data_IF_475414913105
#
_entry.id   IF_475414913105
#
_cell.length_a   1.000
_cell.length_b   1.000
_cell.length_c   1.000
_cell.angle_alpha   90.00
_cell.angle_beta   90.00
_cell.angle_gamma   90.00
#
_symmetry.space_group_name_H-M   'P 1'
#
loop_
_entity.id
_entity.type
_entity.pdbx_description
1 polymer ?
#
# COMPACT_ATOMS: atom_id res chain seq x y z
N UNK A 1 -13.27 7.91 -33.51
CA UNK A 1 -13.59 8.95 -33.18
C UNK A 1 -14.82 8.27 -32.01
N UNK A 2 -15.13 7.99 -31.00
CA UNK A 2 -15.92 7.69 -30.12
C UNK A 2 -15.68 7.45 -28.78
N UNK A 3 -15.91 8.61 -27.97
CA UNK A 3 -15.87 9.35 -26.76
C UNK A 3 -16.87 7.92 -26.27
N UNK A 4 -16.62 6.87 -25.26
CA UNK A 4 -17.58 5.97 -24.63
C UNK A 4 -16.99 6.91 -22.87
N UNK A 5 -18.44 7.49 -22.54
CA UNK A 5 -18.78 7.94 -21.49
C UNK A 5 -18.57 7.09 -20.46
N UNK A 6 -17.72 6.93 -19.84
CA UNK A 6 -17.71 6.04 -17.93
C UNK A 6 -18.71 6.80 -17.37
N UNK A 7 -19.97 5.75 -17.20
CA UNK A 7 -21.02 6.36 -16.59
C UNK A 7 -20.67 5.69 -15.02
N UNK A 8 -20.25 7.24 -14.22
CA UNK A 8 -20.07 7.22 -12.91
C UNK A 8 -21.21 6.59 -12.04
N UNK A 9 -20.95 5.95 -11.19
CA UNK A 9 -22.07 5.05 -10.52
C UNK A 9 -22.37 6.37 -9.40
N UNK A 10 -23.87 6.39 -9.91
CA UNK A 10 -24.68 7.49 -9.15
C UNK A 10 -24.40 7.11 -7.73
N UNK A 11 -25.13 8.21 -6.54
CA UNK A 11 -25.15 7.98 -5.18
C UNK A 11 -25.95 6.58 -4.69
N UNK A 12 -27.23 6.42 -5.66
CA UNK A 12 -28.16 5.14 -5.56
C UNK A 12 -27.81 4.05 -6.44
N UNK A 13 -27.03 3.72 -7.31
CA UNK A 13 -25.59 2.81 -7.51
C UNK A 13 -24.92 2.59 -6.25
N UNK A 14 -24.29 3.44 -5.57
CA UNK A 14 -23.04 3.42 -4.88
C UNK A 14 -24.02 2.37 -3.65
N UNK A 15 -24.94 3.26 -2.72
CA UNK A 15 -25.88 2.93 -2.05
C UNK A 15 -26.40 1.03 -2.22
N UNK A 16 -26.95 0.69 -3.50
CA UNK A 16 -27.36 -0.38 -3.79
C UNK A 16 -26.16 -1.40 -3.29
N UNK A 17 -24.97 -0.81 -4.09
CA UNK A 17 -23.36 -1.98 -3.59
C UNK A 17 -23.41 -2.00 -2.48
N UNK A 18 -23.80 -0.85 -1.21
CA UNK A 18 -23.19 -0.57 0.15
C UNK A 18 -24.54 -1.37 0.67
N UNK A 19 -25.47 -1.37 0.18
CA UNK A 19 -27.06 -1.79 1.48
C UNK A 19 -27.60 -3.01 1.19
N UNK A 20 -26.80 -3.98 0.69
CA UNK A 20 -27.37 -5.16 0.55
C UNK A 20 -26.60 -6.78 1.63
N UNK A 21 -26.43 -6.12 2.42
CA UNK A 21 -26.08 -6.84 3.68
C UNK A 21 -26.60 -6.57 4.69
N UNK A 22 -27.34 -7.48 5.31
CA UNK A 22 -28.29 -7.29 6.61
C UNK A 22 -28.14 -6.47 7.97
N UNK A 23 -29.80 -6.04 8.25
CA UNK A 23 -29.47 -5.22 9.49
C UNK A 23 -28.82 -6.04 10.52
N UNK A 24 -28.01 -5.81 11.48
CA UNK A 24 -27.44 -6.36 13.07
C UNK A 24 -28.40 -4.63 13.78
N UNK A 25 -28.80 -5.28 14.59
CA UNK A 25 -29.25 -4.26 15.78
C UNK A 25 -28.81 -3.94 16.75
N UNK A 26 -28.43 -2.50 16.96
CA UNK A 26 -27.19 -1.96 17.97
C UNK A 26 -28.13 -1.45 19.00
N UNK A 27 -27.82 -1.84 20.28
CA UNK A 27 -28.15 -1.10 21.42
C UNK A 27 -27.36 -0.12 22.05
N UNK A 28 -28.43 0.57 22.20
CA UNK A 28 -28.14 2.08 22.84
C UNK A 28 -27.48 2.01 24.37
N UNK A 29 -26.46 2.53 24.45
CA UNK A 29 -25.67 2.69 25.74
C UNK A 29 -25.28 4.35 25.94
N UNK A 30 -25.82 5.04 26.72
CA UNK A 30 -25.61 6.62 26.98
C UNK A 30 -24.31 6.77 27.47
N UNK A 31 -23.58 7.83 26.91
CA UNK A 31 -22.71 8.48 26.96
C UNK A 31 -22.73 9.67 28.78
N UNK A 32 -21.17 9.38 28.83
CA UNK A 32 -20.77 10.23 30.23
C UNK A 32 -19.87 10.85 30.18
N UNK A 33 -20.13 11.47 30.02
CA UNK A 33 -18.56 13.22 29.98
C UNK A 33 -17.89 13.20 31.28
N UNK A 34 -16.64 12.64 31.29
CA UNK A 34 -15.81 13.65 31.42
C UNK A 34 -14.39 14.11 31.21
N UNK A 35 -13.92 15.41 31.30
CA UNK A 35 -13.02 16.24 30.43
C UNK A 35 -12.07 15.92 31.10
N UNK A 36 -10.37 15.65 30.53
CA UNK A 36 -9.60 15.34 30.80
C UNK A 36 -8.70 16.00 29.91
N UNK A 37 -7.16 16.67 29.99
CA UNK A 37 -6.54 17.44 29.19
C UNK A 37 -5.64 16.57 28.95
N UNK A 38 -4.96 17.10 27.51
CA UNK A 38 -3.93 16.41 26.24
C UNK A 38 -3.09 15.85 26.87
N UNK A 39 -2.26 14.66 26.55
CA UNK A 39 -1.36 13.91 26.55
C UNK A 39 -1.63 13.54 25.16
N UNK A 40 -0.86 13.09 23.93
CA UNK A 40 -1.10 12.50 23.26
C UNK A 40 -0.55 11.15 23.11
N UNK A 41 -2.02 10.66 24.05
CA UNK A 41 -2.53 9.39 24.54
C UNK A 41 -3.02 8.91 23.21
N UNK A 42 -2.82 7.68 21.81
CA UNK A 42 -3.54 7.07 21.40
C UNK A 42 -4.43 6.67 22.54
N UNK A 43 -5.52 6.46 22.04
CA UNK A 43 -6.43 5.56 23.13
C UNK A 43 -6.35 4.44 22.69
N UNK A 44 -6.94 3.47 23.84
CA UNK A 44 -7.67 1.76 23.82
C UNK A 44 -8.31 1.48 22.97
N UNK A 45 -8.86 0.76 22.05
CA UNK A 45 -9.59 0.11 21.29
C UNK A 45 -11.12 -0.06 21.90
N UNK A 46 -12.21 0.78 21.99
CA UNK A 46 -13.39 1.00 22.23
C UNK A 46 -14.63 -0.61 22.40
N UNK A 47 -13.62 -1.36 21.69
CA UNK A 47 -14.64 -2.58 21.43
C UNK A 47 -13.70 -3.90 20.88
N UNK A 48 -14.47 -4.82 20.05
CA UNK A 48 -14.22 -5.76 19.50
C UNK A 48 -13.97 -5.30 18.40
N UNK A 49 -12.12 -5.80 17.46
CA UNK A 49 -12.05 -5.97 15.99
C UNK A 49 -13.02 -6.32 15.18
N UNK A 50 -13.46 -5.56 14.03
CA UNK A 50 -14.46 -5.63 13.36
C UNK A 50 -14.02 -6.90 11.95
N UNK A 51 -14.82 -8.15 12.16
CA UNK A 51 -14.70 -8.88 10.90
C UNK A 51 -15.23 -8.64 9.30
N UNK A 52 -14.66 -9.99 8.35
CA UNK A 52 -15.23 -10.20 7.20
C UNK A 52 -15.66 -11.67 7.16
N UNK A 53 -16.58 -12.37 6.68
CA UNK A 53 -16.76 -13.89 6.76
C UNK A 53 -16.49 -13.82 5.22
N UNK A 54 -15.50 -14.74 4.67
CA UNK A 54 -15.38 -15.25 3.90
C UNK A 54 -15.36 -16.74 3.32
N UNK A 55 -16.82 -17.14 2.50
CA UNK A 55 -16.19 -18.80 2.68
C UNK A 55 -15.96 -19.67 3.35
N UNK A 56 -16.64 -18.96 4.70
CA UNK A 56 -16.22 -19.59 6.32
C UNK A 56 -15.27 -19.26 7.18
N UNK A 57 -14.16 -18.26 6.31
CA UNK A 57 -13.46 -18.12 6.82
C UNK A 57 -13.35 -16.35 7.41
N UNK A 58 -13.30 -16.21 8.95
CA UNK A 58 -13.72 -14.85 9.77
C UNK A 58 -12.32 -14.50 9.78
N UNK A 59 -12.41 -13.18 8.74
CA UNK A 59 -10.92 -12.78 8.73
C UNK A 59 -11.26 -11.27 9.22
N UNK A 60 -10.01 -10.54 9.93
CA UNK A 60 -9.90 -9.21 9.95
C UNK A 60 -9.57 -8.02 9.60
N UNK A 61 -10.96 -7.46 9.58
CA UNK A 61 -11.02 -6.32 8.79
C UNK A 61 -10.00 -5.29 8.06
N UNK A 62 -9.03 -5.61 9.78
CA UNK A 62 -7.38 -4.42 9.71
C UNK A 62 -6.70 -6.15 9.09
N UNK A 63 -5.73 -5.99 8.29
CA UNK A 63 -4.45 -6.51 8.07
C UNK A 63 -3.33 -6.28 8.28
N UNK A 64 -2.25 -7.31 8.32
CA UNK A 64 -0.66 -6.69 8.56
C UNK A 64 -0.33 -6.64 7.44
N UNK A 65 -0.05 -5.51 6.99
CA UNK A 65 1.00 -5.80 5.81
C UNK A 65 2.52 -5.75 6.44
N UNK A 66 3.24 -6.78 6.04
CA UNK A 66 4.36 -7.19 6.34
C UNK A 66 5.39 -6.73 5.63
N UNK A 67 5.21 -5.42 4.91
CA UNK A 67 6.48 -5.34 3.62
C UNK A 67 7.23 -4.24 4.42
N UNK A 68 6.82 -3.52 5.61
CA UNK A 68 7.42 -2.70 6.51
C UNK A 68 7.66 -2.90 7.85
N UNK A 69 8.03 -4.14 7.96
CA UNK A 69 9.15 -4.67 9.48
C UNK A 69 9.70 -3.76 9.56
N UNK A 70 10.03 -3.42 10.76
CA UNK A 70 11.38 -2.27 11.78
C UNK A 70 12.45 -3.09 11.56
N UNK A 71 13.36 -2.23 10.96
CA UNK A 71 14.77 -2.49 10.60
C UNK A 71 15.60 -1.96 11.38
N UNK A 72 16.70 -2.53 11.73
CA UNK A 72 17.95 -2.31 12.68
C UNK A 72 18.96 -2.30 11.71
N UNK A 73 20.31 -1.30 12.13
CA UNK A 73 21.81 -2.18 11.49
C UNK A 73 21.37 -3.26 12.22
N UNK A 74 22.69 -4.35 10.73
CA UNK A 74 23.09 -5.33 11.11
C UNK A 74 24.52 -4.88 12.14
N UNK A 75 24.45 -5.60 13.24
CA UNK A 75 25.37 -5.60 14.46
C UNK A 75 26.54 -6.50 13.84
N UNK A 76 26.57 -7.46 12.89
CA UNK A 76 27.89 -8.44 12.91
C UNK A 76 28.22 -7.84 11.55
N UNK A 77 27.71 -6.84 10.78
CA UNK A 77 28.10 -6.62 9.81
C UNK A 77 27.71 -5.02 8.76
N UNK A 78 27.78 -4.89 7.76
CA UNK A 78 27.07 -3.90 6.83
C UNK A 78 25.60 -3.99 6.56
N UNK A 79 24.98 -3.03 6.47
CA UNK A 79 23.65 -3.23 6.14
C UNK A 79 22.48 -2.99 7.18
N UNK A 80 21.13 -3.15 6.85
CA UNK A 80 20.27 -3.54 7.36
C UNK A 80 19.52 -5.03 7.46
N UNK A 81 18.79 -5.33 9.03
CA UNK A 81 18.29 -6.72 9.05
C UNK A 81 16.96 -6.09 9.91
N UNK A 82 15.85 -7.09 9.72
CA UNK A 82 14.68 -7.07 10.74
C UNK A 82 15.08 -7.29 11.93
N UNK A 83 14.41 -6.49 12.58
CA UNK A 83 14.36 -5.78 14.12
C UNK A 83 13.52 -7.28 14.65
N UNK A 84 13.68 -8.21 14.88
CA UNK A 84 13.03 -9.87 15.07
C UNK A 84 11.93 -10.04 16.37
N UNK A 85 13.02 -9.34 17.64
CA UNK A 85 12.51 -8.68 18.73
C UNK A 85 10.95 -7.87 18.80
N UNK A 86 11.34 -6.75 17.79
CA UNK A 86 10.02 -5.39 17.77
C UNK A 86 8.99 -6.49 17.15
N UNK A 87 9.27 -7.14 15.94
CA UNK A 87 8.17 -7.94 14.74
C UNK A 87 7.57 -8.67 15.93
N UNK A 88 8.10 -9.56 16.71
CA UNK A 88 7.74 -10.51 17.68
C UNK A 88 6.53 -9.89 18.86
N UNK A 89 6.92 -8.63 19.36
CA UNK A 89 5.81 -7.76 19.95
C UNK A 89 4.76 -7.38 19.47
N UNK A 90 4.82 -6.51 18.24
CA UNK A 90 4.14 -6.54 16.94
C UNK A 90 3.25 -7.61 16.29
N UNK A 91 3.69 -8.27 16.58
CA UNK A 91 2.82 -9.72 16.08
C UNK A 91 2.14 -10.14 17.46
N UNK A 92 2.56 -10.39 18.49
CA UNK A 92 2.14 -10.84 19.93
C UNK A 92 0.46 -10.01 20.17
N UNK A 93 0.94 -8.11 20.21
CA UNK A 93 0.13 -7.52 20.83
C UNK A 93 -0.94 -7.43 19.33
N UNK A 94 -0.67 -7.79 17.81
CA UNK A 94 -1.89 -7.57 16.78
C UNK A 94 -2.53 -8.90 16.96
N UNK A 95 -2.05 -9.87 17.36
CA UNK A 95 -3.12 -10.97 17.50
C UNK A 95 -3.66 -11.29 19.02
N UNK A 96 -3.29 -10.53 20.01
CA UNK A 96 -4.04 -10.12 21.27
C UNK A 96 -5.40 -9.39 20.87
N UNK A 97 -5.28 -8.27 20.13
CA UNK A 97 -6.31 -7.66 19.84
C UNK A 97 -7.10 -7.70 18.73
N UNK A 98 -6.87 -9.09 18.35
CA UNK A 98 -7.92 -9.61 17.10
C UNK A 98 -7.79 -9.80 15.84
N UNK A 99 -6.16 -9.17 15.25
CA UNK A 99 -5.85 -8.77 14.09
C UNK A 99 -5.49 -10.63 13.60
N UNK A 100 -5.40 -10.84 12.51
CA UNK A 100 -5.38 -12.62 12.04
C UNK A 100 -5.24 -12.62 11.11
N UNK A 101 -4.80 -12.06 10.10
CA UNK A 101 -4.97 -12.06 8.88
C UNK A 101 -3.43 -11.46 8.57
N UNK A 102 -2.12 -11.97 7.74
CA UNK A 102 -0.77 -11.50 7.72
C UNK A 102 -0.33 -11.32 6.22
N UNK A 103 -0.12 -10.36 5.69
CA UNK A 103 0.27 -10.60 4.10
C UNK A 103 1.99 -9.95 4.02
N UNK A 104 2.44 -11.07 3.29
CA UNK A 104 3.57 -11.11 3.10
C UNK A 104 4.50 -11.38 1.39
N UNK A 105 5.69 -11.06 1.05
CA UNK A 105 5.55 -11.74 -0.30
C UNK A 105 6.73 -11.70 0.08
N UNK A 106 8.14 -12.64 -1.03
CA UNK A 106 9.27 -12.86 -1.12
C UNK A 106 10.36 -11.74 -1.49
N UNK A 107 9.78 -10.50 -2.05
CA UNK A 107 10.87 -9.31 -2.33
C UNK A 107 10.56 -8.48 -0.79
N UNK A 108 9.94 -8.49 -0.35
CA UNK A 108 9.50 -7.73 0.73
C UNK A 108 10.26 -7.37 1.69
N UNK A 109 11.21 -6.46 2.73
CA UNK A 109 12.05 -6.08 3.44
C UNK A 109 13.55 -6.58 2.86
N UNK A 110 13.86 -6.48 1.33
CA UNK A 110 14.69 -6.76 1.14
C UNK A 110 14.93 -8.19 1.09
N UNK A 111 13.73 -9.57 1.08
CA UNK A 111 13.93 -10.88 1.05
C UNK A 111 14.24 -11.29 2.58
N UNK A 112 13.87 -10.10 3.55
CA UNK A 112 13.96 -10.80 4.81
C UNK A 112 12.14 -10.94 5.45
N UNK A 113 10.96 -10.63 4.78
CA UNK A 113 10.03 -9.91 5.17
C UNK A 113 9.25 -11.72 6.02
N UNK A 114 9.58 -12.55 5.02
CA UNK A 114 9.26 -14.04 5.20
C UNK A 114 9.65 -14.78 6.16
N UNK A 115 10.79 -14.68 6.70
CA UNK A 115 11.36 -15.28 7.57
C UNK A 115 10.85 -14.63 8.73
N UNK A 116 11.14 -12.95 8.75
CA UNK A 116 10.89 -12.56 10.33
C UNK A 116 8.86 -12.82 10.68
N UNK A 117 8.53 -13.01 9.51
CA UNK A 117 6.77 -13.36 9.35
C UNK A 117 6.95 -14.16 10.67
N UNK A 118 7.47 -15.15 9.53
CA UNK A 118 7.31 -17.34 9.60
C UNK A 118 8.03 -16.96 11.43
N UNK A 119 8.76 -16.75 11.38
CA UNK A 119 9.74 -16.39 13.23
C UNK A 119 8.35 -16.23 14.27
N UNK A 120 8.09 -15.02 13.98
CA UNK A 120 7.24 -14.33 14.86
C UNK A 120 5.41 -15.29 14.93
N UNK A 121 5.15 -15.40 13.87
CA UNK A 121 3.84 -16.42 13.59
C UNK A 121 3.93 -17.87 14.70
N UNK A 122 4.92 -18.91 13.96
CA UNK A 122 5.00 -19.71 14.51
C UNK A 122 5.47 -20.19 15.92
N UNK A 123 5.69 -18.87 17.06
CA UNK A 123 5.40 -19.05 18.32
C UNK A 123 3.85 -19.04 18.69
N UNK A 124 3.03 -18.97 17.92
CA UNK A 124 1.10 -19.01 18.20
C UNK A 124 0.47 -19.85 17.61
N UNK A 125 -0.35 -20.98 18.02
CA UNK A 125 -1.29 -22.01 16.99
C UNK A 125 -1.96 -21.83 15.98
N UNK A 126 -1.45 -22.26 14.77
CA UNK A 126 -1.06 -22.24 13.22
C UNK A 126 -2.38 -21.53 12.91
N UNK A 127 -3.97 -22.05 13.02
CA UNK A 127 -5.18 -21.96 13.27
C UNK A 127 -5.95 -20.60 13.66
N UNK A 128 -5.14 -19.77 14.28
CA UNK A 128 -5.71 -18.47 15.00
C UNK A 128 -5.14 -17.11 14.09
N UNK A 129 -4.35 -17.54 13.55
CA UNK A 129 -4.25 -16.57 11.95
C UNK A 129 -4.02 -17.00 10.84
N UNK A 130 -3.91 -15.95 9.78
CA UNK A 130 -4.31 -16.45 8.23
C UNK A 130 -2.56 -15.83 7.70
N UNK A 131 -2.37 -16.97 6.78
CA UNK A 131 -1.13 -16.32 5.63
C UNK A 131 -1.19 -16.43 4.27
N UNK A 132 -0.98 -14.82 4.44
CA UNK A 132 -0.86 -14.48 2.87
C UNK A 132 0.67 -13.98 2.42
N UNK A 133 0.86 -15.10 0.82
CA UNK A 133 1.99 -14.57 -0.14
C UNK A 133 1.91 -14.90 -1.19
N UNK A 134 2.90 -14.58 -1.63
CA UNK A 134 2.92 -14.23 -3.13
C UNK A 134 3.95 -15.09 -4.03
N UNK A 135 3.48 -15.18 -5.31
CA UNK A 135 4.54 -15.81 -6.57
C UNK A 135 4.70 -14.34 -7.21
N UNK A 136 6.09 -14.13 -6.81
CA UNK A 136 7.12 -13.01 -6.84
C UNK A 136 7.72 -13.07 -8.30
N UNK A 137 7.30 -13.48 -9.06
CA UNK A 137 8.77 -14.40 -10.11
C UNK A 137 8.90 -12.55 -11.16
N UNK A 138 8.14 -11.54 -11.12
CA UNK A 138 8.11 -10.87 -11.80
C UNK A 138 9.77 -9.75 -12.08
N UNK A 139 10.86 -10.33 -11.44
CA UNK A 139 11.96 -9.72 -11.00
C UNK A 139 13.05 -10.52 -11.60
N UNK A 140 12.47 -12.33 -11.63
CA UNK A 140 13.00 -13.08 -12.23
C UNK A 140 12.80 -12.69 -14.17
N UNK A 141 11.85 -12.90 -14.22
CA UNK A 141 11.15 -12.53 -15.32
C UNK A 141 11.52 -11.09 -16.21
N UNK A 142 11.99 -9.95 -14.82
CA UNK A 142 12.77 -8.46 -15.91
C UNK A 142 14.11 -8.97 -16.28
N UNK A 143 15.09 -9.96 -14.90
CA UNK A 143 16.12 -10.34 -15.14
C UNK A 143 16.45 -10.84 -16.41
N UNK A 144 15.44 -11.67 -17.13
CA UNK A 144 15.38 -12.49 -18.79
C UNK A 144 15.01 -14.00 -18.57
N UNK A 145 14.33 -14.06 -17.66
CA UNK A 145 14.32 -15.62 -17.25
C UNK A 145 12.86 -16.04 -17.77
N UNK A 146 12.68 -17.00 -19.05
CA UNK A 146 11.91 -17.33 -19.87
C UNK A 146 11.80 -18.61 -19.56
N UNK A 147 10.14 -19.27 -20.02
CA UNK A 147 10.30 -21.04 -20.23
C UNK A 147 10.78 -21.52 -19.22
N UNK A 148 11.40 -22.82 -19.32
CA UNK A 148 11.56 -23.86 -18.21
C UNK A 148 12.53 -22.98 -17.24
N UNK A 149 13.46 -22.51 -17.17
CA UNK A 149 14.24 -21.58 -16.39
C UNK A 149 13.57 -20.91 -15.33
N UNK A 150 12.35 -20.10 -15.64
CA UNK A 150 11.65 -19.25 -15.43
C UNK A 150 10.45 -20.36 -14.35
N UNK A 151 10.10 -20.87 -14.50
CA UNK A 151 9.12 -22.37 -14.38
C UNK A 151 9.99 -22.79 -12.67
N UNK A 152 11.13 -23.35 -12.91
CA UNK A 152 12.16 -23.88 -12.07
C UNK A 152 12.52 -22.84 -10.97
N UNK A 153 13.00 -21.78 -11.11
CA UNK A 153 13.13 -20.54 -10.46
C UNK A 153 12.07 -20.25 -9.71
N UNK A 154 10.87 -20.26 -10.38
CA UNK A 154 9.93 -19.58 -9.55
C UNK A 154 8.89 -21.40 -8.65
N UNK A 155 9.29 -22.40 -8.92
CA UNK A 155 8.94 -23.14 -7.84
C UNK A 155 9.96 -23.40 -6.68
N UNK A 156 11.06 -22.69 -6.91
CA UNK A 156 12.08 -22.65 -5.96
C UNK A 156 11.40 -22.03 -5.28
N UNK A 157 11.35 -20.97 -5.25
CA UNK A 157 10.83 -19.69 -4.69
C UNK A 157 9.55 -19.95 -3.77
N UNK A 158 8.48 -20.57 -4.55
CA UNK A 158 7.05 -20.67 -4.12
C UNK A 158 7.26 -22.08 -2.72
N UNK A 159 8.70 -23.07 -2.92
CA UNK A 159 9.41 -24.11 -1.79
C UNK A 159 9.71 -23.18 -0.72
N UNK A 160 10.56 -22.27 -1.11
CA UNK A 160 11.27 -21.43 0.01
C UNK A 160 10.52 -20.80 0.69
N UNK A 161 9.01 -20.50 0.26
CA UNK A 161 7.88 -19.25 1.35
C UNK A 161 7.40 -20.71 2.50
N UNK A 162 7.69 -21.63 1.93
CA UNK A 162 7.24 -22.85 3.52
C UNK A 162 8.23 -22.63 4.28
N UNK A 163 9.40 -23.11 3.99
CA UNK A 163 10.51 -22.79 4.70
C UNK A 163 10.62 -21.55 5.71
N UNK A 164 10.64 -20.34 5.07
CA UNK A 164 10.73 -19.41 5.87
C UNK A 164 9.48 -18.92 6.53
N UNK A 165 8.21 -19.14 6.09
CA UNK A 165 7.03 -19.14 6.87
C UNK A 165 6.76 -20.30 7.80
N UNK A 166 7.70 -21.54 7.80
CA UNK A 166 7.29 -22.14 8.97
C UNK A 166 6.07 -22.76 8.99
N UNK A 167 5.30 -23.44 7.85
CA UNK A 167 4.18 -23.50 6.97
C UNK A 167 3.70 -24.98 6.77
N UNK A 168 3.13 -25.51 6.30
CA UNK A 168 2.76 -26.73 5.34
C UNK A 168 1.34 -26.32 4.43
N UNK A 169 0.73 -24.88 4.84
CA UNK A 169 -0.02 -24.08 3.70
C UNK A 169 0.06 -22.51 3.79
N UNK A 170 -0.46 -22.09 2.55
CA UNK A 170 -1.06 -21.34 2.35
C UNK A 170 -2.37 -20.70 2.94
N UNK A 171 -2.97 -20.17 3.50
CA UNK A 171 -4.09 -19.92 3.67
C UNK A 171 -4.61 -18.75 2.58
N UNK A 172 -3.73 -17.74 2.11
CA UNK A 172 -4.09 -17.22 0.89
C UNK A 172 -2.49 -17.10 -0.08
N UNK A 173 -2.61 -17.35 -1.08
CA UNK A 173 -1.87 -17.37 -2.22
C UNK A 173 -2.14 -16.34 -3.39
N UNK A 174 -1.10 -15.85 -3.62
CA UNK A 174 -1.26 -14.59 -4.82
C UNK A 174 -0.64 -14.51 -6.03
N UNK A 175 -0.83 -14.67 -7.32
CA UNK A 175 0.30 -13.85 -8.63
C UNK A 175 0.38 -12.35 -7.98
N UNK A 176 1.85 -12.41 -7.81
CA UNK A 176 2.00 -10.90 -7.45
C UNK A 176 2.21 -9.91 -8.72
N UNK A 177 1.46 -8.69 -7.95
CA UNK A 177 2.00 -7.54 -9.16
C UNK A 177 1.74 -7.64 -10.74
N UNK A 178 0.50 -8.12 -11.05
CA UNK A 178 -0.45 -8.41 -12.40
C UNK A 178 -0.39 -7.51 -12.95
N UNK A 179 -0.28 -7.09 -14.32
CA UNK A 179 -0.37 -5.46 -15.44
C UNK A 179 0.49 -4.34 -14.77
N UNK A 180 1.92 -4.73 -14.72
CA UNK A 180 3.28 -3.60 -14.25
C UNK A 180 4.31 -4.11 -15.69
N UNK A 181 5.16 -3.90 -16.10
CA UNK A 181 5.67 -3.86 -16.80
C UNK A 181 4.85 -3.78 -18.47
N UNK A 182 5.42 -4.88 -18.72
CA UNK A 182 4.86 -5.16 -20.51
C UNK A 182 3.63 -5.31 -20.48
N UNK A 183 2.77 -5.00 -19.18
CA UNK A 183 1.23 -5.60 -19.11
C UNK A 183 1.30 -7.23 -19.89
N UNK A 184 0.05 -6.81 -20.62
CA UNK A 184 -0.13 -8.68 -21.17
C UNK A 184 0.78 -9.51 -21.91
N UNK A 185 2.31 -8.70 -22.45
CA UNK A 185 2.94 -9.89 -22.55
C UNK A 185 3.88 -10.71 -21.54
N UNK A 186 3.96 -9.37 -20.39
CA UNK A 186 4.37 -9.86 -18.96
C UNK A 186 3.82 -10.91 -18.28
N UNK A 187 2.90 -10.51 -18.25
CA UNK A 187 1.59 -11.45 -17.72
C UNK A 187 1.50 -12.66 -18.45
N UNK A 188 1.64 -13.19 -19.59
CA UNK A 188 1.28 -14.26 -20.11
C UNK A 188 2.75 -14.96 -20.10
N UNK A 189 3.85 -13.97 -20.15
CA UNK A 189 5.30 -15.14 -20.08
C UNK A 189 5.42 -15.64 -18.60
N UNK A 190 5.25 -14.74 -17.56
CA UNK A 190 5.12 -15.47 -16.16
C UNK A 190 4.14 -16.37 -15.63
N UNK A 191 3.22 -16.28 -16.46
CA UNK A 191 1.64 -17.50 -15.46
C UNK A 191 1.83 -18.14 -16.95
N UNK A 192 1.50 -18.38 -17.80
CA UNK A 192 1.13 -19.20 -18.83
C UNK A 192 2.35 -19.98 -19.89
N UNK A 193 3.61 -19.21 -20.18
CA UNK A 193 4.10 -19.33 -21.24
C UNK A 193 5.20 -19.84 -20.29
N UNK A 194 5.51 -19.78 -18.96
CA UNK A 194 6.78 -20.54 -18.44
C UNK A 194 5.48 -22.04 -17.39
N UNK A 195 4.61 -21.99 -17.51
CA UNK A 195 3.42 -23.01 -16.93
C UNK A 195 3.54 -22.86 -15.57
N UNK A 196 3.78 -22.15 -14.90
CA UNK A 196 3.55 -21.56 -13.59
C UNK A 196 1.93 -21.38 -12.88
N UNK A 197 1.09 -20.61 -13.75
CA UNK A 197 -0.46 -20.97 -13.34
C UNK A 197 -0.60 -22.47 -13.10
N UNK A 198 -0.10 -23.75 -14.30
CA UNK A 198 -1.20 -24.81 -14.16
C UNK A 198 -0.42 -25.75 -12.60
N UNK A 199 1.34 -25.03 -12.70
CA UNK A 199 1.69 -25.52 -11.40
C UNK A 199 1.07 -25.19 -9.79
N UNK A 200 0.52 -23.50 -9.77
CA UNK A 200 -0.13 -23.39 -8.36
C UNK A 200 -1.66 -23.70 -8.41
N UNK A 201 -2.28 -24.03 -10.01
CA UNK A 201 -3.44 -24.87 -9.48
C UNK A 201 -3.54 -26.48 -9.26
N UNK A 202 -2.44 -26.89 -9.31
CA UNK A 202 -2.38 -28.39 -8.74
C UNK A 202 -2.20 -28.04 -7.10
N UNK A 203 -1.65 -27.05 -6.81
CA UNK A 203 -0.72 -26.61 -5.30
C UNK A 203 -1.43 -26.91 -4.34
N UNK A 204 -3.07 -25.91 -5.72
CA UNK A 204 -4.42 -26.10 -4.63
C UNK A 204 -5.05 -26.92 -4.77
N UNK A 205 -5.32 -27.55 -5.50
CA UNK A 205 -6.14 -28.76 -5.95
C UNK A 205 -5.69 -29.80 -4.59
N UNK A 206 -4.53 -29.77 -4.18
CA UNK A 206 -3.41 -30.32 -3.35
C UNK A 206 -3.60 -30.17 -1.86
N UNK A 207 -4.77 -28.99 -1.38
CA UNK A 207 -4.39 -28.52 -0.31
C UNK A 207 -3.62 -27.50 0.04
N UNK A 208 -1.94 -27.11 -0.68
CA UNK A 208 -1.12 -26.61 -0.04
C UNK A 208 -1.42 -24.78 -0.24
N UNK A 209 -2.68 -24.96 -1.21
CA UNK A 209 -2.96 -23.66 -1.48
C UNK A 209 -4.81 -23.35 -0.61
N UNK A 210 -5.10 -22.75 0.17
CA UNK A 210 -6.54 -22.82 0.77
C UNK A 210 -7.45 -21.98 -0.62
N UNK A 211 -6.83 -20.49 -0.71
CA UNK A 211 -7.21 -19.31 -1.62
C UNK A 211 -6.13 -18.84 -2.13
N UNK A 212 -7.10 -18.61 -4.01
CA UNK A 212 -6.02 -18.52 -4.89
C UNK A 212 -6.51 -16.93 -5.26
N UNK A 213 -5.62 -16.07 -5.42
CA UNK A 213 -5.91 -14.80 -5.69
C UNK A 213 -4.75 -14.14 -6.76
N UNK A 214 -5.32 -13.23 -7.07
CA UNK A 214 -3.50 -12.25 -7.81
C UNK A 214 -3.82 -10.52 -7.02
N UNK A 215 -2.66 -9.69 -7.25
CA UNK A 215 -2.56 -8.44 -6.95
C UNK A 215 -2.39 -7.63 -8.54
N UNK A 216 -3.14 -6.82 -8.08
CA UNK A 216 -2.83 -5.90 -9.45
C UNK A 216 -2.57 -4.79 -9.30
N UNK A 217 -1.58 -3.87 -10.53
CA UNK A 217 -1.45 -2.59 -10.71
C UNK A 217 -1.10 -2.36 -12.13
N UNK A 218 -1.38 -0.91 -12.36
CA UNK A 218 -0.98 -0.80 -14.12
C UNK A 218 -2.35 -1.20 -14.97
N UNK A 219 -2.02 -1.68 -16.15
CA UNK A 219 -2.51 -2.16 -16.95
C UNK A 219 -3.51 -2.80 -16.73
N UNK A 220 -4.93 -2.24 -17.04
CA UNK A 220 -6.50 -2.64 -16.94
C UNK A 220 -6.74 -3.55 -17.75
N UNK A 221 -6.41 -3.83 -18.71
CA UNK A 221 -6.80 -5.10 -20.00
C UNK A 221 -6.07 -6.60 -19.60
N UNK A 222 -4.77 -6.86 -18.47
CA UNK A 222 -4.74 -7.78 -17.62
C UNK A 222 -6.01 -8.22 -16.47
N UNK A 223 -6.21 -6.72 -15.87
CA UNK A 223 -7.58 -6.91 -14.75
C UNK A 223 -8.92 -7.76 -15.30
N UNK A 224 -8.82 -7.22 -16.45
CA UNK A 224 -10.51 -7.44 -17.24
C UNK A 224 -9.88 -9.03 -17.48
N UNK A 225 -9.09 -9.61 -18.41
CA UNK A 225 -8.32 -10.67 -18.93
C UNK A 225 -8.37 -11.70 -17.69
N UNK A 226 -7.77 -11.11 -16.44
CA UNK A 226 -8.22 -12.35 -15.05
C UNK A 226 -9.14 -12.46 -15.04
N UNK A 227 -9.89 -11.58 -15.06
CA UNK A 227 -11.49 -11.66 -14.55
C UNK A 227 -12.09 -12.80 -15.12
N UNK A 228 -11.90 -12.57 -16.51
CA UNK A 228 -13.13 -12.85 -17.76
C UNK A 228 -12.97 -14.00 -18.26
N UNK A 229 -11.37 -13.56 -18.80
CA UNK A 229 -10.96 -14.95 -19.55
C UNK A 229 -10.03 -15.81 -19.42
N UNK A 230 -8.90 -15.73 -17.97
CA UNK A 230 -8.15 -16.71 -17.56
C UNK A 230 -8.52 -17.79 -17.56
N UNK A 231 -10.15 -18.68 -16.96
CA UNK A 231 -10.36 -19.88 -16.83
C UNK A 231 -10.36 -19.90 -15.23
N UNK A 232 -9.40 -19.08 -14.60
CA UNK A 232 -9.05 -19.41 -13.30
C UNK A 232 -10.23 -18.93 -12.38
N UNK A 233 -10.61 -19.53 -10.85
CA UNK A 233 -12.09 -19.50 -10.41
C UNK A 233 -10.91 -18.23 -9.18
N UNK A 234 -11.40 -17.37 -9.06
CA UNK A 234 -10.56 -16.26 -8.07
C UNK A 234 -11.35 -16.49 -6.81
N UNK A 235 -10.78 -16.77 -5.72
CA UNK A 235 -11.12 -16.62 -4.60
C UNK A 235 -11.17 -15.21 -3.91
N UNK A 236 -10.13 -14.39 -4.41
CA UNK A 236 -10.48 -13.11 -3.50
C UNK A 236 -9.25 -12.24 -5.21
N UNK A 237 -9.46 -10.96 -4.71
CA UNK A 237 -8.51 -10.20 -5.80
C UNK A 237 -7.75 -9.09 -4.72
N UNK A 238 -6.31 -8.99 -4.79
CA UNK A 238 -5.98 -7.40 -4.07
C UNK A 238 -6.03 -6.16 -4.66
N UNK A 239 -6.25 -4.92 -4.77
CA UNK A 239 -6.32 -3.63 -5.12
C UNK A 239 -5.65 -2.32 -4.71
N UNK A 240 -4.79 -1.52 -5.30
CA UNK A 240 -5.03 -0.30 -4.67
C UNK A 240 -6.38 0.17 -4.42
N UNK A 241 -6.71 0.94 -3.13
CA UNK A 241 -7.86 1.31 -2.79
C UNK A 241 -7.63 2.58 -1.75
N UNK A 242 -8.12 3.62 -2.01
CA UNK A 242 -7.89 4.88 -0.39
C UNK A 242 -8.91 5.90 -1.41
N UNK A 243 -9.61 6.73 -0.57
CA UNK A 243 -10.14 7.87 -1.18
C UNK A 243 -9.81 8.71 -2.62
N UNK A 244 -8.31 8.90 -2.37
CA UNK A 244 -7.75 9.81 -3.02
C UNK A 244 -7.63 9.17 -4.62
N UNK A 245 -7.52 7.78 -4.76
CA UNK A 245 -7.10 6.78 -5.72
C UNK A 245 -8.84 6.24 -6.24
N UNK A 246 -9.42 6.43 -5.64
CA UNK A 246 -11.12 6.14 -6.03
C UNK A 246 -11.13 7.01 -7.28
N UNK A 247 -11.15 7.86 -7.39
CA UNK A 247 -11.23 8.68 -8.76
C UNK A 247 -10.09 9.62 -9.22
N UNK A 248 -9.11 9.54 -8.69
CA UNK A 248 -7.83 10.46 -9.36
C UNK A 248 -6.33 9.78 -9.23
N UNK A 249 -6.49 7.83 -9.32
CA UNK A 249 -5.40 7.34 -9.28
C UNK A 249 -4.60 7.97 -10.43
N UNK A 250 -3.30 7.92 -10.39
CA UNK A 250 -2.14 8.37 -10.99
C UNK A 250 -0.89 7.21 -11.43
N UNK A 251 -0.59 8.06 -12.51
CA UNK A 251 0.57 7.03 -13.47
C UNK A 251 0.19 6.12 -13.88
N UNK A 252 0.35 4.89 -13.93
CA UNK A 252 -0.13 3.30 -14.40
C UNK A 252 -1.22 3.03 -13.79
N UNK A 253 -1.67 3.76 -12.47
CA UNK A 253 -2.95 2.67 -12.00
C UNK A 253 -4.37 3.36 -12.06
N UNK A 254 -5.43 2.48 -12.03
CA UNK A 254 -6.45 2.55 -12.17
C UNK A 254 -7.44 2.88 -10.83
N UNK A 255 -7.97 3.79 -11.34
CA UNK A 255 -9.10 4.25 -10.54
C UNK A 255 -10.01 3.24 -9.70
N UNK A 256 -9.47 3.09 -8.09
CA UNK A 256 -10.42 1.89 -7.75
C UNK A 256 -12.19 2.08 -7.44
N UNK A 257 -12.61 3.20 -8.11
CA UNK A 257 -14.01 2.65 -8.55
C UNK A 257 -14.47 1.91 -9.17
N UNK A 258 -13.31 1.27 -10.77
CA UNK A 258 -13.57 0.51 -11.45
C UNK A 258 -13.92 -0.67 -10.89
N UNK A 259 -12.25 -1.04 -10.80
CA UNK A 259 -11.80 -1.84 -9.75
C UNK A 259 -12.58 -2.90 -9.01
N UNK A 260 -12.89 -2.14 -7.98
CA UNK A 260 -13.70 -2.51 -6.48
C UNK A 260 -15.32 -2.61 -7.76
N UNK A 261 -15.56 -2.25 -8.54
CA UNK A 261 -16.85 -2.19 -8.91
C UNK A 261 -16.99 -3.44 -9.97
N UNK A 262 -16.10 -3.79 -10.25
CA UNK A 262 -15.81 -5.30 -11.32
C UNK A 262 -15.71 -6.71 -10.56
N UNK A 263 -14.70 -6.27 -9.63
CA UNK A 263 -15.07 -7.12 -8.53
C UNK A 263 -16.00 -7.52 -7.81
N UNK A 264 -16.70 -6.29 -7.19
CA UNK A 264 -18.42 -6.76 -6.69
C UNK A 264 -19.78 -7.04 -7.84
N UNK A 265 -19.49 -6.88 -8.71
CA UNK A 265 -20.50 -7.62 -9.56
C UNK A 265 -20.71 -9.16 -9.62
N UNK A 266 -19.15 -9.71 -9.87
CA UNK A 266 -18.69 -10.71 -9.75
C UNK A 266 -18.42 -11.41 -8.16
N UNK A 267 -19.07 -11.09 -7.04
CA UNK A 267 -19.27 -11.34 -5.85
C UNK A 267 -17.49 -11.95 -5.43
N UNK A 268 -16.73 -11.29 -6.21
CA UNK A 268 -15.47 -11.87 -5.87
C UNK A 268 -14.52 -10.39 -4.71
N UNK A 269 -14.50 -11.20 -3.52
CA UNK A 269 -13.81 -10.31 -2.29
C UNK A 269 -12.65 -9.29 -2.84
N UNK A 270 -12.65 -8.37 -2.11
CA UNK A 270 -11.57 -7.44 -2.56
C UNK A 270 -10.57 -7.66 -1.20
N UNK A 271 -8.99 -7.56 -1.32
CA UNK A 271 -8.10 -7.25 -0.32
C UNK A 271 -7.38 -5.45 -0.41
N UNK A 272 -7.29 -4.88 0.27
CA UNK A 272 -7.54 -3.53 -0.23
C UNK A 272 -5.63 -3.23 0.61
N UNK A 273 -4.83 -3.14 -0.89
CA UNK A 273 -3.81 -2.53 -0.14
C UNK A 273 -3.70 -1.10 -0.69
N UNK A 274 -2.31 -0.33 -0.06
CA UNK A 274 -2.17 1.25 -0.71
C UNK A 274 -3.46 1.94 0.08
N UNK A 275 -3.99 1.31 1.60
CA UNK A 275 -5.15 2.18 1.93
C UNK A 275 -4.53 3.91 2.19
N UNK A 276 -3.34 4.18 2.61
CA UNK A 276 -2.37 5.41 2.72
C UNK A 276 -1.73 5.82 1.97
N UNK A 277 -1.59 5.01 0.62
CA UNK A 277 -0.31 5.47 0.08
C UNK A 277 1.13 5.32 0.20
N UNK A 278 1.43 4.42 0.95
CA UNK A 278 2.40 4.75 1.41
C UNK A 278 3.17 5.14 2.78
N UNK A 279 1.75 6.17 3.16
CA UNK A 279 1.92 6.85 4.52
C UNK A 279 1.43 8.46 3.83
N UNK A 280 1.64 8.41 2.03
CA UNK A 280 1.45 9.88 1.47
C UNK A 280 -0.21 10.23 2.05
N UNK A 281 -0.98 9.75 2.53
CA UNK A 281 -2.53 10.04 3.06
C UNK A 281 -2.51 10.01 4.71
N UNK A 282 -1.40 10.05 5.30
CA UNK A 282 -1.68 10.39 6.98
C UNK A 282 -0.50 11.77 6.71
N UNK A 283 0.22 11.88 6.02
CA UNK A 283 0.85 13.41 5.77
C UNK A 283 1.02 14.76 5.01
N UNK A 284 -0.68 14.52 4.59
CA UNK A 284 -0.87 15.80 3.88
C UNK A 284 -0.82 17.38 3.99
N UNK A 285 -0.82 18.01 3.04
CA UNK A 285 -1.38 19.20 3.44
C UNK A 285 -1.84 20.16 4.46
N UNK A 286 -1.23 21.09 5.29
CA UNK A 286 -1.75 21.89 6.72
C UNK A 286 -3.26 22.14 6.09
N UNK A 287 -3.25 22.59 5.13
CA UNK A 287 -5.22 22.67 4.96
C UNK A 287 -6.07 21.61 5.03
N UNK A 288 -5.32 20.52 4.42
CA UNK A 288 -5.76 19.39 4.61
C UNK A 288 -6.01 18.83 5.44
N UNK A 289 -5.56 18.50 6.73
CA UNK A 289 -5.02 18.21 7.52
C UNK A 289 -5.99 18.90 8.78
N UNK A 290 -6.25 20.83 8.32
CA UNK A 290 -6.91 21.57 9.49
C UNK A 290 -8.56 20.53 8.85
N UNK A 291 -9.00 21.26 7.49
CA UNK A 291 -10.38 20.26 6.81
C UNK A 291 -10.55 19.16 7.68
N UNK A 292 -9.89 17.82 7.45
CA UNK A 292 -10.26 16.25 8.15
C UNK A 292 -10.43 16.97 9.74
N UNK A 293 -9.49 17.51 10.26
CA UNK A 293 -9.55 17.63 12.13
C UNK A 293 -10.80 18.35 12.27
N UNK A 294 -11.00 19.14 11.57
CA UNK A 294 -12.06 20.07 12.12
C UNK A 294 -13.83 19.73 11.97
N UNK A 295 -13.91 18.51 11.34
CA UNK A 295 -14.82 17.41 11.22
C UNK A 295 -14.67 16.50 12.42
N UNK A 296 -13.51 15.69 12.76
CA UNK A 296 -13.42 14.39 13.77
C UNK A 296 -11.95 15.18 14.32
N UNK A 297 -12.01 16.00 15.25
CA UNK A 297 -10.94 16.74 15.93
C UNK A 297 -9.94 15.54 16.60
N UNK A 298 -10.79 14.51 17.27
CA UNK A 298 -9.52 13.39 17.63
C UNK A 298 -9.23 12.33 16.94
N UNK A 299 -9.87 12.16 16.11
CA UNK A 299 -9.87 11.03 15.14
C UNK A 299 -7.92 11.48 14.43
N UNK A 300 -7.20 10.76 13.59
CA UNK A 300 -6.41 10.37 13.21
C UNK A 300 -6.02 11.24 11.85
N UNK A 301 -5.23 11.84 11.31
CA UNK A 301 -5.47 11.98 9.62
C UNK A 301 -5.77 10.72 8.82
N UNK A 302 -5.00 9.28 9.35
CA UNK A 302 -4.99 8.38 8.56
C UNK A 302 -5.96 7.25 8.92
N UNK A 303 -7.06 7.62 10.27
CA UNK A 303 -8.03 7.01 10.52
C UNK A 303 -9.33 7.40 9.09
N UNK A 304 -8.89 8.49 8.39
CA UNK A 304 -10.16 8.62 7.22
C UNK A 304 -9.69 8.21 6.07
N UNK A 305 -8.79 7.95 5.85
CA UNK A 305 -8.26 6.57 4.64
C UNK A 305 -8.58 4.99 5.29
N UNK A 306 -8.51 4.79 6.67
CA UNK A 306 -8.94 3.64 6.87
C UNK A 306 -10.18 3.51 6.54
N UNK A 307 -11.04 4.12 7.14
CA UNK A 307 -12.86 4.08 7.28
C UNK A 307 -13.02 4.09 6.04
N UNK A 308 -12.60 4.65 5.26
CA UNK A 308 -12.80 4.90 3.83
C UNK A 308 -12.99 3.39 2.91
N UNK A 309 -11.63 2.72 3.27
CA UNK A 309 -11.60 1.31 2.52
C UNK A 309 -12.36 0.73 3.60
N UNK A 310 -12.13 0.44 4.73
CA UNK A 310 -13.60 -0.58 5.51
C UNK A 310 -14.61 -0.47 4.88
N UNK A 311 -15.39 0.80 4.85
CA UNK A 311 -16.67 0.82 4.27
C UNK A 311 -17.22 0.22 3.65
N UNK A 312 -16.28 -0.49 2.36
CA UNK A 312 -16.94 -1.61 1.51
C UNK A 312 -17.29 -2.71 1.60
N UNK A 313 -18.24 -3.35 1.88
CA UNK A 313 -18.81 -4.57 1.76
C UNK A 313 -18.42 -5.83 1.38
N UNK A 314 -17.89 -5.70 0.09
CA UNK A 314 -17.05 -6.37 -0.55
C UNK A 314 -15.33 -6.46 -0.51
N UNK A 315 -15.31 -5.62 0.61
CA UNK A 315 -13.82 -5.45 1.11
C UNK A 315 -13.52 -6.63 2.45
N UNK A 316 -12.62 -7.89 2.33
CA UNK A 316 -12.57 -9.09 3.24
C UNK A 316 -11.54 -7.61 4.18
N UNK A 317 -10.30 -7.44 4.14
CA UNK A 317 -9.12 -7.03 4.76
C UNK A 317 -8.63 -5.93 3.95
N UNK A 318 -8.22 -4.85 4.76
CA UNK A 318 -7.42 -3.60 4.95
C UNK A 318 -6.23 -3.41 4.69
N UNK A 319 -5.29 -4.00 4.56
CA UNK A 319 -3.68 -3.52 4.59
C UNK A 319 -2.84 -2.79 5.54
N UNK A 320 -2.82 -2.73 6.76
CA UNK A 320 -1.50 -1.60 6.91
C UNK A 320 0.16 -2.33 6.95
N UNK A 321 1.13 -1.74 7.13
CA UNK A 321 2.71 -2.00 7.06
C UNK A 321 2.64 -0.77 8.50
N UNK A 322 2.37 -1.95 9.50
CA UNK A 322 2.49 -0.92 10.87
C UNK A 322 3.88 -0.67 11.44
N UNK A 323 4.33 -0.02 11.11
CA UNK A 323 6.32 -0.08 11.85
C UNK A 323 6.40 -0.01 13.03
N UNK A 324 5.78 0.94 13.92
CA UNK A 324 5.61 0.76 14.91
C UNK A 324 4.61 0.71 15.72
N UNK A 325 4.33 0.40 16.98
CA UNK A 325 3.46 0.34 17.92
C UNK A 325 2.31 1.36 17.78
N UNK A 326 2.45 2.79 17.80
CA UNK A 326 1.77 3.42 17.70
C UNK A 326 0.89 3.75 16.27
N UNK A 327 1.41 3.38 15.03
CA UNK A 327 0.47 2.67 13.83
C UNK A 327 -0.36 2.10 14.22
N UNK A 328 0.04 0.68 15.03
CA UNK A 328 -0.76 -0.52 15.17
C UNK A 328 -2.23 -0.13 16.25
N UNK A 329 -1.80 0.80 17.35
CA UNK A 329 -2.83 1.25 18.12
C UNK A 329 -3.84 2.02 17.61
N UNK A 330 -3.23 3.01 17.20
CA UNK A 330 -4.72 4.20 16.03
C UNK A 330 -4.98 3.51 14.57
N UNK A 331 -4.43 1.95 14.36
CA UNK A 331 -5.27 1.65 13.18
C UNK A 331 -6.43 0.27 13.57
N UNK A 332 -6.03 -0.15 14.95
CA UNK A 332 -6.80 -1.03 16.09
C UNK A 332 -8.20 0.18 16.33
N UNK A 333 -7.61 1.65 16.75
CA UNK A 333 -8.54 2.39 17.59
C UNK A 333 -9.85 2.63 16.21
N UNK A 334 -9.43 2.15 14.96
CA UNK A 334 -10.51 2.34 13.76
C UNK A 334 -10.97 1.49 13.32
N UNK A 335 -10.52 0.15 13.56
CA UNK A 335 -11.59 -1.44 13.24
C UNK A 335 -12.28 -1.78 14.68
N UNK A 336 -11.97 -1.38 15.63
CA UNK A 336 -12.01 -1.94 16.94
C UNK A 336 -13.32 -1.17 17.59
N UNK A 337 -14.78 -1.00 17.04
CA UNK A 337 -15.19 -1.47 16.28
C UNK A 337 -15.22 -0.33 14.77
N UNK A 338 -14.91 -0.74 13.24
CA UNK A 338 -15.16 -0.21 12.64
C UNK A 338 -16.89 0.89 12.22
N UNK A 339 -16.37 2.30 12.77
CA UNK A 339 -17.49 2.60 12.01
C UNK A 339 -17.60 3.27 10.49
N UNK A 340 -17.98 2.83 9.77
CA UNK A 340 -18.46 3.21 8.42
C UNK A 340 -18.48 4.66 7.80
N UNK A 341 -18.15 5.03 7.18
CA UNK A 341 -18.46 6.39 6.30
C UNK A 341 -19.68 6.17 6.14
N UNK A 342 -20.37 7.44 7.07
CA UNK A 342 -21.55 8.40 6.16
C UNK A 342 -21.75 8.69 4.85
N UNK A 343 -22.79 8.73 4.10
CA UNK A 343 -22.93 9.39 2.61
C UNK A 343 -22.57 10.87 2.69
N UNK A 344 -22.62 11.42 3.67
CA UNK A 344 -22.17 12.81 3.94
C UNK A 344 -20.66 12.77 3.96
N UNK A 345 -20.27 11.85 4.77
CA UNK A 345 -18.46 11.93 4.84
C UNK A 345 -18.02 11.24 3.89
N UNK A 346 -18.57 10.08 2.71
CA UNK A 346 -18.31 10.05 1.27
C UNK A 346 -17.85 11.26 0.82
N UNK A 347 -18.90 11.70 0.64
CA UNK A 347 -18.85 13.26 -0.21
C UNK A 347 -17.75 13.92 -0.15
N UNK A 348 -17.75 14.09 1.83
CA UNK A 348 -16.76 14.84 1.93
C UNK A 348 -15.23 14.74 1.74
N UNK A 349 -15.08 13.26 1.95
CA UNK A 349 -13.64 12.85 1.44
C UNK A 349 -13.25 13.06 -0.29
N UNK A 350 -14.40 12.65 -0.63
CA UNK A 350 -14.16 13.26 -2.84
C UNK A 350 -14.02 14.19 -2.63
N UNK A 351 -14.65 15.28 -1.94
CA UNK A 351 -13.96 16.54 -2.02
C UNK A 351 -12.55 17.03 -1.64
N UNK A 352 -12.18 16.36 -0.62
CA UNK A 352 -11.27 16.59 -0.11
C UNK A 352 -9.75 16.00 -0.96
N UNK A 353 -10.14 15.02 -1.50
CA UNK A 353 -9.59 14.40 -2.47
C UNK A 353 -9.41 15.37 -3.51
N UNK A 354 -9.92 15.88 -4.53
CA UNK A 354 -10.59 16.72 -5.39
C UNK A 354 -9.68 18.39 -5.40
N UNK A 355 -9.44 18.55 -3.60
CA UNK A 355 -8.40 19.77 -3.44
C UNK A 355 -7.11 19.02 -3.31
N UNK A 356 -6.85 17.43 -3.08
CA UNK A 356 -5.58 17.42 -2.65
C UNK A 356 -5.23 17.06 -4.17
N UNK A 357 -5.71 17.11 -5.47
CA UNK A 357 -4.68 17.17 -7.10
C UNK A 357 -4.53 18.24 -6.83
N UNK A 358 -4.73 19.49 -6.46
CA UNK A 358 -4.30 20.42 -6.39
C UNK A 358 -2.70 20.64 -6.16
N UNK A 359 -2.15 20.07 -5.15
CA UNK A 359 -1.17 20.20 -4.46
C UNK A 359 -0.16 18.96 -5.33
N UNK A 360 0.54 19.48 -6.84
CA UNK A 360 1.48 18.54 -7.48
C UNK A 360 2.54 17.67 -6.92
N UNK A 361 2.02 16.43 -5.71
CA UNK A 361 3.43 15.76 -4.90
C UNK A 361 3.82 14.48 -6.19
N UNK A 362 4.55 14.39 -6.07
CA UNK A 362 5.00 13.11 -6.75
C UNK A 362 5.09 11.93 -6.33
N UNK A 363 4.06 10.91 -7.02
CA UNK A 363 3.15 9.88 -6.50
C UNK A 363 4.06 8.85 -5.78
N UNK A 364 5.30 9.07 -5.05
CA UNK A 364 5.96 7.95 -4.53
C UNK A 364 5.43 7.46 -2.91
N UNK A 365 5.32 6.40 -3.11
CA UNK A 365 4.56 5.89 -1.61
C UNK A 365 5.70 4.61 -1.01
N UNK A 366 7.02 5.15 -1.22
CA UNK A 366 8.62 4.72 -0.46
C UNK A 366 8.24 2.80 -0.66
N UNK A 367 7.80 2.29 -1.33
CA UNK A 367 7.74 0.89 -1.83
C UNK A 367 9.33 0.37 -1.68
N UNK A 368 10.39 1.23 -2.14
CA UNK A 368 11.80 1.11 -2.43
C UNK A 368 12.10 -0.48 -3.52
N UNK A 369 11.28 -0.93 -4.43
CA UNK A 369 11.77 -1.61 -5.25
C UNK A 369 12.30 -0.79 -6.84
N UNK A 370 12.76 0.53 -6.66
CA UNK A 370 13.83 0.91 -7.19
C UNK A 370 15.06 1.10 -6.74
N UNK A 371 14.91 0.45 -5.45
CA UNK A 371 16.51 -0.26 -4.92
C UNK A 371 17.13 -0.97 -4.94
N UNK A 372 17.91 -1.82 -4.84
CA UNK A 372 19.27 -0.28 -4.83
C UNK A 372 19.50 0.76 -5.87
N UNK A 373 19.49 1.57 -6.02
CA UNK A 373 20.28 1.78 -7.62
C UNK A 373 21.74 1.67 -7.59
N UNK A 374 22.49 0.92 -8.56
CA UNK A 374 23.62 0.99 -9.07
C UNK A 374 24.55 1.98 -9.06
N UNK A 375 24.08 3.50 -9.17
CA UNK A 375 24.96 4.60 -9.01
C UNK A 375 24.57 5.49 -7.40
N UNK A 376 24.30 4.09 -6.33
CA UNK A 376 24.13 4.74 -5.12
C UNK A 376 22.85 5.86 -4.70
N UNK A 377 21.86 6.37 -5.49
CA UNK A 377 21.42 7.09 -5.50
C UNK A 377 20.14 6.66 -4.44
N UNK A 378 19.89 7.19 -3.48
CA UNK A 378 18.49 7.15 -2.60
C UNK A 378 17.42 8.11 -2.96
N UNK A 379 17.15 6.96 -4.26
CA UNK A 379 15.93 7.68 -4.82
C UNK A 379 14.38 7.77 -4.16
N UNK A 380 13.84 7.34 -2.93
CA UNK A 380 12.98 7.41 -2.59
C UNK A 380 13.17 8.57 -1.39
N UNK A 381 13.84 8.82 -0.44
CA UNK A 381 14.63 10.00 0.42
C UNK A 381 14.32 11.25 -0.52
N UNK A 382 14.56 11.04 -1.86
CA UNK A 382 14.77 12.37 -2.73
C UNK A 382 13.24 12.72 -2.78
N UNK A 383 12.52 11.90 -3.33
CA UNK A 383 11.01 11.53 -3.93
C UNK A 383 10.45 12.53 -2.64
N UNK A 384 10.56 11.83 -1.45
CA UNK A 384 10.03 12.25 -0.04
C UNK A 384 9.98 13.30 0.44
N UNK A 385 11.62 13.80 0.16
CA UNK A 385 11.80 15.55 0.77
C UNK A 385 11.04 16.23 -0.18
N UNK A 386 11.13 16.09 -1.48
CA UNK A 386 10.42 16.72 -2.42
C UNK A 386 8.96 17.11 -2.03
N UNK A 387 8.40 15.79 -1.36
CA UNK A 387 6.64 16.24 -1.27
C UNK A 387 6.95 16.19 -0.44
N UNK A 388 7.45 15.98 1.27
CA UNK A 388 7.31 17.01 2.53
C UNK A 388 7.38 18.54 1.88
N UNK A 389 8.08 19.05 1.77
CA UNK A 389 8.61 20.44 1.34
C UNK A 389 7.15 21.15 0.87
N UNK A 390 6.42 20.50 -0.25
CA UNK A 390 5.03 20.79 -0.85
C UNK A 390 3.98 21.06 0.52
N UNK A 391 4.13 19.60 0.87
CA UNK A 391 3.18 19.71 2.24
C UNK A 391 3.22 20.72 3.28
N UNK A 392 4.26 21.49 3.64
CA UNK A 392 4.52 21.81 4.95
C UNK A 392 4.66 23.35 4.24
N UNK A 393 4.48 23.63 2.70
CA UNK A 393 4.28 24.88 2.27
C UNK A 393 5.62 25.45 2.02
N UNK A 394 7.06 24.61 2.24
CA UNK A 394 8.54 24.92 2.27
C UNK A 394 8.77 25.06 1.22
N UNK A 395 8.34 24.89 -0.32
CA UNK A 395 8.46 24.97 -1.51
C UNK A 395 8.78 26.38 -2.18
N UNK A 396 9.84 26.61 -2.35
CA UNK A 396 10.54 28.23 -2.65
C UNK A 396 10.34 28.35 -4.26
N UNK A 397 9.14 28.82 -4.81
CA UNK A 397 8.32 28.72 -6.24
C UNK A 397 8.90 30.33 -6.67
N UNK A 398 8.97 31.15 -6.06
CA UNK A 398 8.71 32.43 -6.71
C UNK A 398 10.05 33.84 -5.51
N UNK A 399 10.97 33.83 -6.15
CA UNK A 399 12.01 34.98 -5.30
C UNK A 399 11.52 35.89 -4.81
N UNK A 400 9.98 36.29 -5.42
CA UNK A 400 9.42 37.54 -4.82
C UNK A 400 8.14 37.14 -3.53
N UNK A 401 8.20 36.05 -3.48
CA UNK A 401 7.34 35.86 -2.10
C UNK A 401 8.44 35.67 -1.04
N UNK A 402 7.64 36.59 0.07
CA UNK A 402 7.84 37.22 1.40
C UNK A 402 9.06 35.75 2.18
N UNK A 403 8.26 34.61 2.29
CA UNK A 403 8.61 33.21 2.65
C UNK A 403 9.83 32.87 1.65
N UNK A 404 10.32 33.61 0.71
CA UNK A 404 10.54 32.53 -0.39
C UNK A 404 12.58 32.15 0.12
N UNK A 405 13.22 32.76 1.24
CA UNK A 405 14.14 32.60 1.85
C UNK A 405 14.27 32.02 2.51
N UNK A 406 13.24 31.64 3.13
CA UNK A 406 12.40 30.57 4.58
C UNK A 406 12.56 29.44 4.28
N UNK A 407 11.86 29.15 2.82
CA UNK A 407 11.54 28.17 2.38
C UNK A 407 12.89 27.79 1.78
N UNK A 408 14.06 28.33 0.85
CA UNK A 408 14.90 28.18 0.36
C UNK A 408 15.65 27.58 1.22
N UNK A 409 15.95 27.91 2.52
CA UNK A 409 16.35 27.28 3.57
C UNK A 409 16.54 25.98 3.99
N UNK A 410 14.70 25.93 4.05
CA UNK A 410 14.28 24.57 5.06
C UNK A 410 14.33 23.69 3.50
N UNK A 411 14.17 23.98 2.28
CA UNK A 411 14.57 23.38 1.45
C UNK A 411 16.07 22.43 1.00
N UNK A 412 17.04 23.69 1.11
CA UNK A 412 18.26 22.86 1.35
C UNK A 412 18.32 22.50 1.98
N UNK A 413 18.58 22.44 3.67
CA UNK A 413 18.83 21.59 4.96
C UNK A 413 18.29 20.90 4.63
N UNK A 414 16.85 20.91 5.02
CA UNK A 414 16.21 19.43 4.66
C UNK A 414 16.67 18.89 3.62
N UNK A 415 17.08 19.00 2.59
CA UNK A 415 17.89 18.17 1.41
C UNK A 415 19.03 17.34 1.55
N UNK A 416 20.34 18.41 2.01
CA UNK A 416 21.35 17.96 2.98
C UNK A 416 21.01 16.46 4.04
N UNK A 417 20.09 17.01 4.58
CA UNK A 417 20.03 16.21 5.92
C UNK A 417 19.08 14.62 5.39
N UNK A 418 18.65 14.69 5.04
CA UNK A 418 17.54 13.78 4.51
C UNK A 418 18.06 12.46 3.10
N UNK A 419 19.62 13.79 2.46
CA UNK A 419 19.81 12.50 1.32
C UNK A 419 21.57 12.84 1.51
N UNK A 420 22.17 11.98 2.17
CA UNK A 420 23.64 12.13 2.34
C UNK A 420 23.72 12.68 0.62
N UNK A 421 25.07 13.30 0.76
CA UNK A 421 25.67 14.07 -0.84
C UNK A 421 25.99 12.86 -1.76
N UNK A 422 26.98 11.86 -1.49
CA UNK A 422 27.00 10.72 -2.31
C UNK A 422 26.07 9.86 -3.04
N UNK A 423 24.29 10.52 -2.40
CA UNK A 423 23.66 9.26 -2.64
C UNK A 423 22.09 10.51 -3.04
N UNK A 424 22.85 11.85 -3.51
CA UNK A 424 22.09 13.07 -3.94
C UNK A 424 21.68 12.89 -5.64
N UNK A 425 20.17 13.55 -5.96
CA UNK A 425 19.56 13.52 -7.52
C UNK A 425 20.67 13.86 -8.52
N UNK A 426 21.69 14.52 -7.89
CA UNK A 426 22.88 14.77 -8.86
C UNK A 426 23.88 14.24 -9.73
N UNK A 427 23.67 12.99 -9.25
CA UNK A 427 24.39 11.59 -9.18
C UNK A 427 23.65 10.25 -10.27
N UNK A 428 22.31 11.13 -10.87
CA UNK A 428 21.34 10.41 -12.07
C UNK A 428 22.00 10.09 -13.08
N UNK A 429 22.75 8.96 -13.79
CA UNK A 429 22.77 8.90 -15.65
C UNK A 429 21.90 8.69 -15.93
N UNK A 430 20.77 8.39 -15.84
CA UNK A 430 19.62 8.65 -16.67
C UNK A 430 19.62 6.91 -16.99
N UNK A 431 20.08 6.07 -16.71
CA UNK A 431 20.25 5.02 -17.31
C UNK A 431 19.02 4.10 -17.29
N UNK A 432 17.52 4.41 -16.59
CA UNK A 432 16.37 4.37 -16.25
C UNK A 432 16.23 2.82 -15.25
N UNK A 433 16.97 1.81 -15.01
CA UNK A 433 16.60 0.91 -14.51
C UNK A 433 15.67 0.86 -13.24
N UNK A 434 15.60 1.85 -12.67
CA UNK A 434 14.72 1.82 -11.58
C UNK A 434 12.95 1.78 -12.52
N UNK A 435 12.77 2.71 -13.11
CA UNK A 435 11.52 2.90 -13.68
C UNK A 435 10.54 1.81 -13.79
N UNK A 436 10.65 0.88 -14.74
CA UNK A 436 10.20 -0.58 -14.99
C UNK A 436 9.77 -1.58 -13.39
N UNK A 437 10.01 -1.43 -12.33
CA UNK A 437 10.28 -2.08 -11.02
C UNK A 437 9.49 -0.74 -9.86
N UNK A 438 9.04 0.73 -11.00
CA UNK A 438 7.81 1.42 -10.05
C UNK A 438 6.62 1.41 -9.99
N UNK A 439 5.75 0.48 -8.85
CA UNK A 439 4.61 0.47 -9.14
C UNK A 439 3.82 1.66 -9.30
N UNK A 440 4.42 2.74 -8.98
CA UNK A 440 3.48 3.73 -9.31
C UNK A 440 3.83 4.34 -10.88
N UNK A 441 4.46 3.95 -11.44
CA UNK A 441 4.73 4.23 -13.01
C UNK A 441 5.62 5.78 -12.83
N UNK A 442 6.68 5.94 -11.90
CA UNK A 442 7.41 7.19 -11.94
C UNK A 442 8.59 7.26 -13.18
N UNK A 443 8.53 8.09 -14.02
CA UNK A 443 9.40 8.60 -14.46
C UNK A 443 10.64 8.88 -13.74
N UNK A 444 11.37 7.82 -13.03
CA UNK A 444 12.63 8.01 -12.16
C UNK A 444 13.08 9.14 -12.72
N UNK A 445 14.29 8.76 -13.36
CA UNK A 445 15.48 9.48 -14.04
C UNK A 445 14.87 11.27 -14.22
N UNK A 446 13.61 11.19 -15.25
CA UNK A 446 13.12 12.62 -15.25
C UNK A 446 12.39 13.46 -13.60
N UNK A 447 12.42 12.63 -12.68
CA UNK A 447 12.21 13.55 -11.59
C UNK A 447 13.32 13.69 -11.19
N UNK A 448 14.60 12.93 -10.94
CA UNK A 448 15.71 13.42 -10.59
C UNK A 448 16.49 14.15 -11.08
N UNK A 449 15.95 14.16 -12.54
CA UNK A 449 16.96 15.34 -13.12
C UNK A 449 16.36 16.83 -13.17
N UNK A 450 14.89 17.03 -12.59
CA UNK A 450 14.25 17.84 -12.02
C UNK A 450 13.99 18.23 -11.21
N UNK A 451 14.70 17.28 -10.19
CA UNK A 451 15.14 18.07 -8.97
C UNK A 451 16.31 18.40 -8.70
N UNK A 452 17.07 17.84 -9.07
CA UNK A 452 18.27 18.29 -9.38
C UNK A 452 18.76 19.60 -9.67
N UNK A 453 18.17 19.68 -11.12
CA UNK A 453 18.10 20.98 -11.51
C UNK A 453 17.58 22.53 -10.61
N UNK A 454 16.37 21.83 -10.02
CA UNK A 454 15.81 22.97 -8.93
C UNK A 454 16.76 23.38 -7.57
N UNK A 455 17.53 21.65 -7.48
CA UNK A 455 18.25 22.20 -6.13
C UNK A 455 19.31 23.17 -6.71
N UNK A 456 20.19 22.90 -7.95
CA UNK A 456 20.83 23.73 -8.26
C UNK A 456 21.02 25.34 -8.61
N UNK A 457 19.46 25.45 -9.05
CA UNK A 457 18.99 26.27 -9.28
C UNK A 457 18.73 27.34 -7.67
N UNK A 458 18.12 26.35 -6.81
CA UNK A 458 18.25 27.58 -5.13
C UNK A 458 19.59 27.50 -4.90
N UNK A 459 21.04 26.65 -4.90
CA UNK A 459 21.94 26.79 -4.57
C UNK A 459 22.24 27.83 -5.10
N UNK A 460 22.02 28.62 -6.57
CA UNK A 460 22.70 30.05 -7.36
C UNK A 460 21.52 30.86 -7.06
N UNK A 461 20.97 30.47 -6.26
CA UNK A 461 19.91 31.69 -5.94
C UNK A 461 19.14 32.10 -7.44
N UNK A 462 18.99 31.50 -8.37
CA UNK A 462 18.88 32.32 -9.53
C UNK A 462 17.35 31.92 -9.55
N UNK A 463 16.31 31.90 -8.96
CA UNK A 463 14.68 32.48 -8.53
C UNK A 463 14.76 33.60 -8.42
N UNK A 464 15.40 34.37 -7.63
CA UNK A 464 15.51 35.79 -7.44
C UNK A 464 15.71 37.01 -8.48
N UNK A 465 16.54 36.13 -9.82
CA UNK A 465 16.81 37.10 -11.26
C UNK A 465 15.88 37.26 -12.11
N UNK A 466 15.01 36.34 -12.03
CA UNK A 466 14.03 36.41 -13.37
C UNK A 466 12.07 36.88 -12.57
#
# INVERSE_FOLDING_TARGET
MDKENGKSISRRDFFKIVGAAGVVTAGLVGCNEQSKSSSNVIGEPDGDMTYRILTGDRVSLLGYGCMRWPMMSNPDGEGQIVDQEEVNRLVDYALAHGINYFDTAPPYCQGLSEEATGIALSRHPRDSYFIATKMSNHRLYGAGLRGKELQEASVKMYQDSFKYLRTDYFDYYLFHILGTGKGMEEMRGRLYDCGIADFILKEKEAGRIRKLGFSFHGDVRVFDYMLQESGIPWDFVQIQLNYLDWRHASGINVNAEYLYSELAKRNIPAVIMEPLLGGRLSKVHDHIVNKLKQREPEQSVASWAFRFAGSFPNVLTVLSGMTYMEHLQDNLCTYSPLHPLSDDEFVFLQETADLMVQYQTIPCNDCKYCMPCPYGIDIPAILLHYNKCINEGNMPRDGHDENYHKARQAFLIGYDRSVPRLRQASHCIGCNQCSPDCPQGINIPKEMQRIDHFVEQLKQNLMHKL
#
